data_IF_073920690472
#
_entry.id   IF_073920690472
#
_cell.length_a   1.000
_cell.length_b   1.000
_cell.length_c   1.000
_cell.angle_alpha   90.00
_cell.angle_beta   90.00
_cell.angle_gamma   90.00
#
_symmetry.space_group_name_H-M   'P 1'
#
loop_
_entity.id
_entity.type
_entity.pdbx_description
1 polymer ?
#
# COMPACT_ATOMS: atom_id res chain seq x y z
N UNK A 1 7.36 -17.31 -12.72
CA UNK A 1 6.74 -16.43 -13.51
C UNK A 1 7.05 -14.87 -13.85
N UNK A 2 7.26 -14.14 -12.79
CA UNK A 2 8.05 -12.82 -12.35
C UNK A 2 9.33 -12.65 -12.92
N UNK A 3 10.49 -13.98 -12.39
CA UNK A 3 11.76 -13.96 -13.31
C UNK A 3 11.71 -13.65 -14.53
N UNK A 4 11.05 -13.96 -15.04
CA UNK A 4 11.58 -14.06 -16.52
C UNK A 4 11.45 -12.64 -17.57
N UNK A 5 11.21 -11.61 -16.31
CA UNK A 5 11.86 -10.09 -16.90
C UNK A 5 13.32 -9.96 -16.72
N UNK A 6 14.06 -11.35 -15.94
CA UNK A 6 15.68 -10.87 -16.39
C UNK A 6 16.17 -11.88 -16.93
N UNK A 7 15.50 -12.67 -17.88
CA UNK A 7 15.90 -13.37 -19.03
C UNK A 7 16.86 -12.78 -20.29
N UNK A 8 16.52 -11.65 -20.42
CA UNK A 8 17.21 -10.98 -21.41
C UNK A 8 18.17 -10.19 -20.82
N UNK A 9 18.76 -10.09 -19.70
CA UNK A 9 19.78 -8.98 -19.13
C UNK A 9 21.04 -10.05 -19.40
N UNK A 10 21.71 -8.95 -19.15
CA UNK A 10 23.30 -8.96 -19.62
C UNK A 10 23.90 -8.51 -18.62
N UNK A 11 25.64 -8.81 -18.46
CA UNK A 11 26.25 -8.34 -17.66
C UNK A 11 26.29 -6.52 -17.33
N UNK A 12 26.21 -6.57 -18.54
CA UNK A 12 25.67 -4.74 -18.65
C UNK A 12 24.65 -4.48 -17.69
N UNK A 13 23.67 -4.83 -17.30
CA UNK A 13 22.22 -4.52 -16.62
C UNK A 13 22.62 -4.33 -15.33
N UNK A 14 21.46 -4.23 -14.13
CA UNK A 14 21.33 -4.12 -13.08
C UNK A 14 20.03 -4.79 -12.63
N UNK A 15 19.73 -5.38 -11.79
CA UNK A 15 18.67 -6.27 -11.18
C UNK A 15 18.69 -5.88 -10.21
N UNK A 16 17.26 -5.00 -9.49
CA UNK A 16 17.06 -4.63 -8.49
C UNK A 16 16.36 -5.72 -7.36
N UNK A 17 16.72 -5.78 -6.12
CA UNK A 17 15.89 -6.70 -5.10
C UNK A 17 16.01 -6.58 -4.00
N UNK A 18 14.51 -6.89 -3.09
CA UNK A 18 14.21 -6.85 -1.89
C UNK A 18 15.31 -8.10 -1.75
N UNK A 19 16.53 -7.43 -0.39
CA UNK A 19 17.43 -8.28 0.56
C UNK A 19 16.48 -9.38 1.53
N UNK A 20 15.09 -8.30 2.00
CA UNK A 20 14.71 -9.10 2.96
C UNK A 20 13.56 -9.96 2.89
N UNK A 21 13.42 -10.36 1.74
CA UNK A 21 12.37 -11.17 1.26
C UNK A 21 13.52 -12.51 0.53
N UNK A 22 12.64 -14.06 0.96
CA UNK A 22 14.04 -14.69 0.57
C UNK A 22 13.83 -15.15 -0.88
N UNK A 23 12.42 -14.97 -1.25
CA UNK A 23 12.37 -15.29 -2.65
C UNK A 23 13.24 -14.54 -3.91
N UNK A 24 12.87 -12.81 -3.40
CA UNK A 24 13.92 -12.43 -4.29
C UNK A 24 15.36 -12.60 -4.22
N UNK A 25 16.10 -13.32 -2.87
CA UNK A 25 17.28 -13.56 -2.64
C UNK A 25 17.52 -15.03 -3.54
N UNK A 26 16.45 -16.10 -3.45
CA UNK A 26 16.49 -17.28 -4.33
C UNK A 26 16.04 -16.86 -5.86
N UNK A 27 15.73 -15.69 -6.34
CA UNK A 27 15.60 -15.44 -7.69
C UNK A 27 16.84 -14.57 -8.57
N UNK A 28 17.37 -13.84 -7.05
CA UNK A 28 18.65 -13.15 -7.68
C UNK A 28 19.52 -13.83 -8.18
N UNK A 29 19.73 -15.55 -7.62
CA UNK A 29 20.75 -16.40 -7.69
C UNK A 29 21.03 -16.91 -9.63
N UNK A 30 22.22 -16.67 -10.04
CA UNK A 30 23.05 -17.26 -11.28
C UNK A 30 21.77 -16.16 -12.33
N UNK A 31 21.84 -14.85 -12.00
CA UNK A 31 21.50 -13.69 -13.07
C UNK A 31 23.07 -13.81 -13.45
N UNK A 32 22.84 -13.12 -14.83
CA UNK A 32 23.92 -12.58 -15.47
C UNK A 32 24.12 -11.05 -15.04
N UNK A 33 23.14 -10.38 -14.68
CA UNK A 33 23.18 -8.62 -14.49
C UNK A 33 23.85 -9.20 -13.07
N UNK A 34 24.63 -7.50 -12.98
CA UNK A 34 24.81 -6.99 -11.48
C UNK A 34 23.59 -7.19 -10.93
N UNK A 35 23.46 -7.58 -9.54
CA UNK A 35 22.14 -7.58 -8.63
C UNK A 35 22.72 -6.69 -7.52
N UNK A 36 21.85 -5.01 -7.51
CA UNK A 36 21.46 -4.52 -6.41
C UNK A 36 20.25 -4.62 -5.45
N UNK A 37 20.76 -4.41 -4.00
CA UNK A 37 19.79 -5.27 -3.05
C UNK A 37 19.10 -3.58 -3.31
N UNK A 38 18.13 -3.89 -1.67
CA UNK A 38 17.29 -2.53 -0.80
C UNK A 38 17.12 -3.48 0.06
N UNK A 39 17.38 -3.16 1.06
CA UNK A 39 16.86 -3.79 2.54
C UNK A 39 16.48 -2.54 3.82
N UNK A 40 15.54 -3.04 4.64
CA UNK A 40 15.25 -2.15 5.19
C UNK A 40 16.10 -2.59 6.88
N UNK A 41 16.31 -4.08 7.07
CA UNK A 41 17.11 -4.80 7.85
C UNK A 41 17.75 -4.95 8.05
N UNK A 42 18.99 -5.10 7.21
CA UNK A 42 20.35 -5.70 7.00
C UNK A 42 20.88 -4.70 5.93
N UNK A 43 22.40 -4.08 5.94
CA UNK A 43 23.48 -4.13 4.92
C UNK A 43 23.35 -4.51 4.18
N UNK A 44 23.25 -4.14 2.87
CA UNK A 44 23.48 -4.57 1.51
C UNK A 44 24.82 -3.98 0.60
N UNK A 45 25.80 -5.23 0.32
CA UNK A 45 26.97 -4.69 -0.31
C UNK A 45 26.64 -3.58 -1.30
N UNK A 46 26.05 -3.91 -2.33
CA UNK A 46 26.01 -2.69 -3.65
C UNK A 46 23.57 -2.60 -3.67
N UNK A 47 24.05 -1.65 -3.17
CA UNK A 47 22.42 -0.56 -3.13
C UNK A 47 22.26 -0.35 -2.15
N UNK A 48 20.98 0.08 -1.60
CA UNK A 48 20.38 1.24 -0.75
C UNK A 48 19.47 0.13 0.83
N UNK A 49 20.45 0.58 1.76
CA UNK A 49 19.57 -0.11 2.79
C UNK A 49 19.31 1.07 4.01
N UNK A 50 18.84 0.70 5.70
CA UNK A 50 18.78 1.95 6.37
C UNK A 50 19.94 1.82 7.71
N UNK A 51 20.58 2.64 8.12
CA UNK A 51 21.52 2.54 8.99
C UNK A 51 21.62 3.86 10.07
N UNK A 52 21.49 3.56 11.46
CA UNK A 52 21.17 4.74 12.31
C UNK A 52 19.97 5.65 11.53
N UNK A 53 18.70 4.77 11.35
CA UNK A 53 17.68 6.05 11.30
C UNK A 53 17.88 6.39 9.56
N UNK A 54 18.77 6.33 9.29
CA UNK A 54 18.86 6.55 7.56
C UNK A 54 19.04 5.99 6.47
N UNK A 55 18.25 6.37 5.58
CA UNK A 55 18.37 5.66 3.96
C UNK A 55 19.90 5.92 3.76
N UNK A 56 20.63 4.53 3.60
CA UNK A 56 22.45 4.63 2.61
C UNK A 56 22.05 4.19 1.61
N UNK A 57 22.99 4.72 0.83
CA UNK A 57 22.97 4.43 -0.29
C UNK A 57 25.11 4.14 -0.70
N UNK A 58 25.03 3.09 -1.23
CA UNK A 58 26.41 1.86 -1.61
C UNK A 58 26.25 1.59 -2.56
N UNK A 59 27.11 2.06 -3.52
CA UNK A 59 27.26 1.78 -4.71
C UNK A 59 28.80 1.59 -5.25
N UNK A 60 29.58 0.75 -4.48
CA UNK A 60 31.02 0.68 -4.94
C UNK A 60 31.22 0.78 -3.36
N UNK A 61 32.65 1.39 -3.39
CA UNK A 61 33.51 1.60 -2.10
C UNK A 61 33.12 2.92 -1.15
N UNK A 62 32.33 3.66 -1.27
CA UNK A 62 31.69 4.88 -0.33
C UNK A 62 29.93 4.83 -0.16
N UNK A 63 30.07 4.77 0.89
CA UNK A 63 28.17 4.77 1.41
C UNK A 63 28.17 6.28 1.24
N UNK A 64 26.54 6.68 0.58
CA UNK A 64 26.23 7.92 1.25
C UNK A 64 25.07 8.04 1.75
N UNK A 65 24.63 9.10 3.01
CA UNK A 65 23.53 9.19 3.55
C UNK A 65 22.21 10.12 2.70
N UNK A 66 21.60 9.39 2.30
CA UNK A 66 20.75 10.41 1.23
C UNK A 66 19.70 11.13 2.22
N UNK A 67 19.18 10.74 3.31
CA UNK A 67 18.04 11.16 4.33
C UNK A 67 18.16 10.79 5.24
N UNK A 68 17.48 10.83 6.30
CA UNK A 68 16.96 10.50 7.77
C UNK A 68 15.07 9.68 7.32
N UNK A 69 15.00 8.51 7.94
CA UNK A 69 13.70 7.57 7.27
C UNK A 69 12.67 8.24 7.68
N UNK A 70 12.31 9.30 8.78
CA UNK A 70 11.54 10.08 9.21
C UNK A 70 11.36 11.04 8.41
N UNK A 71 12.06 11.53 7.28
CA UNK A 71 12.04 12.51 6.27
C UNK A 71 11.22 12.02 5.06
N UNK A 72 11.25 10.86 4.95
CA UNK A 72 10.18 10.49 3.73
C UNK A 72 8.57 10.90 3.96
N UNK A 73 8.70 11.35 3.14
CA UNK A 73 6.88 12.07 3.47
C UNK A 73 5.79 11.45 3.19
N UNK A 74 6.29 10.23 2.48
CA UNK A 74 5.12 9.04 2.67
C UNK A 74 5.22 7.92 3.39
N UNK A 75 4.35 7.76 4.91
CA UNK A 75 4.50 7.19 5.88
C UNK A 75 4.62 5.67 5.78
N UNK A 76 4.77 4.51 7.03
CA UNK A 76 4.66 3.53 6.79
C UNK A 76 6.30 2.36 6.33
N UNK A 77 6.23 1.37 6.71
CA UNK A 77 7.56 0.18 6.68
C UNK A 77 7.29 -0.10 4.84
N UNK A 78 6.26 -0.45 4.59
CA UNK A 78 6.46 -1.00 3.13
C UNK A 78 6.75 0.48 1.90
N UNK A 79 6.10 1.88 2.50
CA UNK A 79 6.89 2.96 1.54
C UNK A 79 8.25 3.39 1.84
N UNK A 80 8.79 3.23 2.80
CA UNK A 80 10.65 2.91 3.46
C UNK A 80 10.82 1.90 2.32
N UNK A 81 10.11 0.55 2.26
CA UNK A 81 10.81 0.01 1.45
C UNK A 81 10.89 0.27 0.00
N UNK A 82 9.76 0.91 -0.48
CA UNK A 82 9.95 1.73 -1.77
C UNK A 82 10.71 2.38 -2.00
N UNK A 83 10.85 3.74 -1.08
CA UNK A 83 11.86 4.31 -1.13
C UNK A 83 13.46 3.89 -1.10
N UNK A 84 13.41 2.80 -0.52
CA UNK A 84 15.08 1.65 -0.58
C UNK A 84 14.70 1.23 -2.24
N UNK A 85 13.90 1.13 -2.28
CA UNK A 85 14.16 0.57 -4.03
C UNK A 85 14.20 1.39 -4.78
N UNK A 86 13.27 2.58 -4.75
CA UNK A 86 13.02 3.53 -5.69
C UNK A 86 14.87 4.44 -5.52
N UNK A 87 15.79 4.44 -4.16
CA UNK A 87 16.91 5.14 -4.13
C UNK A 87 17.87 4.29 -5.05
N UNK A 88 17.99 2.87 -4.87
CA UNK A 88 18.93 1.86 -5.33
C UNK A 88 18.67 2.24 -7.06
N UNK A 89 17.59 1.93 -7.56
CA UNK A 89 17.22 2.47 -8.83
C UNK A 89 17.92 3.70 -9.39
N UNK A 90 17.29 4.97 -8.62
CA UNK A 90 18.35 6.10 -8.97
C UNK A 90 19.29 6.34 -9.10
N UNK A 91 20.05 5.55 -7.56
CA UNK A 91 21.78 5.81 -7.70
C UNK A 91 22.45 4.90 -9.03
N UNK A 92 21.57 3.50 -9.33
CA UNK A 92 22.49 3.02 -10.49
C UNK A 92 22.46 3.77 -11.59
N UNK A 93 21.08 4.55 -11.37
CA UNK A 93 21.19 5.39 -12.70
C UNK A 93 21.96 6.54 -12.55
N UNK A 94 22.75 7.13 -11.92
CA UNK A 94 23.14 7.77 -11.67
C UNK A 94 22.87 9.23 -11.03
N UNK A 95 21.53 9.13 -10.42
CA UNK A 95 21.15 10.46 -10.24
C UNK A 95 21.57 11.10 -8.65
N UNK A 96 22.01 12.38 -8.88
CA UNK A 96 22.59 12.92 -7.13
C UNK A 96 21.74 12.72 -5.92
N UNK A 97 22.34 12.52 -4.92
CA UNK A 97 22.20 11.98 -3.54
C UNK A 97 20.65 13.36 -3.29
N UNK A 98 21.47 14.37 -3.60
CA UNK A 98 20.61 15.41 -3.15
C UNK A 98 19.07 15.39 -3.66
N UNK A 99 19.24 15.28 -5.23
CA UNK A 99 18.01 14.95 -5.99
C UNK A 99 17.46 14.13 -5.32
N UNK A 100 17.64 12.99 -4.75
CA UNK A 100 16.83 11.73 -3.91
C UNK A 100 15.68 12.74 -3.07
N UNK A 101 16.79 12.90 -2.31
CA UNK A 101 16.54 13.25 -0.96
C UNK A 101 15.25 14.60 -1.38
N UNK A 102 15.40 15.37 -1.92
CA UNK A 102 14.17 16.52 -2.05
C UNK A 102 12.77 15.47 -2.81
N UNK A 103 13.11 14.51 -3.51
CA UNK A 103 12.15 13.85 -3.92
C UNK A 103 11.69 13.14 -2.88
N UNK A 104 12.09 12.64 -2.03
CA UNK A 104 11.62 11.48 -0.81
C UNK A 104 11.26 12.45 0.06
N UNK A 105 11.43 13.86 0.36
CA UNK A 105 10.64 14.66 1.40
C UNK A 105 9.47 15.16 0.77
N UNK A 106 8.93 15.31 -0.74
CA UNK A 106 8.53 15.92 -1.22
C UNK A 106 7.08 15.32 -1.85
N UNK A 107 7.67 14.00 -2.17
CA UNK A 107 6.81 13.13 -2.98
C UNK A 107 5.28 12.54 -2.39
N UNK A 108 4.40 13.11 -2.09
CA UNK A 108 3.28 12.89 -1.53
C UNK A 108 2.44 11.73 -1.88
N UNK A 109 2.91 10.52 -2.44
CA UNK A 109 2.64 9.72 -2.79
C UNK A 109 2.06 9.69 -4.21
N UNK A 110 1.12 8.32 -4.32
CA UNK A 110 0.58 8.04 -5.77
C UNK A 110 -0.63 8.01 -5.40
N UNK A 111 -1.66 8.78 -7.07
CA UNK A 111 -2.82 8.68 -6.38
C UNK A 111 -3.80 7.47 -6.14
N UNK A 112 -4.57 7.39 -5.23
CA UNK A 112 -5.51 6.57 -4.66
C UNK A 112 -4.96 5.34 -4.36
N UNK A 113 -3.70 5.54 -3.65
CA UNK A 113 -2.76 4.71 -2.26
C UNK A 113 -2.90 5.16 -0.95
N UNK A 114 -3.94 5.04 -0.21
CA UNK A 114 -3.40 5.71 1.05
C UNK A 114 -3.49 7.10 1.06
N UNK A 115 -4.10 7.81 0.39
CA UNK A 115 -4.32 8.70 -0.14
C UNK A 115 -5.07 9.76 0.80
N UNK A 116 -4.97 10.63 1.55
CA UNK A 116 -5.92 11.98 2.35
C UNK A 116 -6.21 12.35 1.74
N UNK A 117 -7.93 12.69 1.20
CA UNK A 117 -8.44 13.00 0.80
C UNK A 117 -9.05 14.40 1.43
N UNK A 118 -9.46 14.49 2.80
CA UNK A 118 -10.16 15.51 3.73
C UNK A 118 -10.24 14.88 5.05
N UNK A 119 -10.58 16.22 5.66
CA UNK A 119 -10.71 15.66 7.02
C UNK A 119 -12.33 16.43 7.05
N UNK A 120 -12.94 15.68 7.68
CA UNK A 120 -14.95 16.09 7.99
C UNK A 120 -15.14 15.68 8.95
N UNK A 121 -15.59 16.90 9.30
CA UNK A 121 -16.14 16.41 11.21
C UNK A 121 -15.17 16.15 12.17
N UNK A 122 -14.26 15.89 11.64
CA UNK A 122 -12.86 15.76 12.61
C UNK A 122 -12.76 14.10 12.48
N UNK A 123 -13.32 13.26 11.29
CA UNK A 123 -12.77 12.19 10.60
C UNK A 123 -11.97 12.27 9.37
N UNK A 124 -10.75 11.63 9.11
CA UNK A 124 -9.63 11.90 8.32
C UNK A 124 -10.41 10.47 6.92
N UNK A 125 -10.84 10.80 5.96
CA UNK A 125 -11.39 10.11 4.84
C UNK A 125 -10.00 9.82 3.69
N UNK A 126 -9.70 8.53 3.53
CA UNK A 126 -8.43 8.09 2.85
C UNK A 126 -8.88 7.06 1.80
N UNK A 127 -8.05 7.68 0.40
CA UNK A 127 -8.45 6.72 -0.77
C UNK A 127 -7.39 5.70 -0.98
N UNK A 128 -7.73 4.68 -0.39
CA UNK A 128 -6.53 3.03 -1.22
C UNK A 128 -7.27 2.43 -2.42
N UNK A 129 -8.04 3.22 -3.53
CA UNK A 129 -8.78 2.33 -4.67
C UNK A 129 -8.18 1.71 -5.06
N UNK A 130 -6.42 1.35 -5.23
CA UNK A 130 -5.41 1.02 -5.84
C UNK A 130 -5.75 -0.18 -4.79
N UNK A 131 -5.84 -0.39 -3.63
CA UNK A 131 -6.04 -1.74 -3.04
C UNK A 131 -6.98 -2.89 -3.47
N UNK A 132 -6.53 -3.57 -4.51
CA UNK A 132 -7.22 -3.92 -5.46
C UNK A 132 -6.92 -5.03 -5.35
N UNK A 133 -6.73 -6.00 -4.29
CA UNK A 133 -6.43 -7.10 -3.59
C UNK A 133 -6.01 -7.39 -2.01
N UNK A 134 -6.09 -8.92 -1.73
CA UNK A 134 -6.25 -9.09 -0.44
C UNK A 134 -4.80 -8.59 0.45
N UNK A 135 -3.77 -8.54 -0.21
CA UNK A 135 -2.37 -7.97 0.45
C UNK A 135 -2.42 -6.73 0.62
N UNK A 136 -2.43 -6.25 -0.54
CA UNK A 136 -2.91 -4.50 -0.65
C UNK A 136 -3.38 -3.71 0.47
N UNK A 137 -4.76 -4.59 0.43
CA UNK A 137 -5.53 -4.12 1.85
C UNK A 137 -5.01 -4.18 3.01
N UNK A 138 -4.78 -5.65 3.26
CA UNK A 138 -3.80 -6.22 4.77
C UNK A 138 -2.82 -5.01 5.08
N UNK A 139 -2.05 -4.68 4.17
CA UNK A 139 -0.72 -3.73 4.26
C UNK A 139 -1.42 -2.10 4.46
N UNK A 140 -2.43 -1.52 3.78
CA UNK A 140 -3.13 -0.82 3.91
C UNK A 140 -4.02 -0.24 5.85
N UNK A 141 -4.45 -1.73 5.72
CA UNK A 141 -5.26 -1.40 7.85
C UNK A 141 -3.64 -1.60 8.62
N UNK A 142 -2.70 -2.35 8.45
CA UNK A 142 -1.34 -2.35 9.56
C UNK A 142 -0.59 -0.68 8.91
N UNK A 143 -1.29 0.06 8.36
CA UNK A 143 -1.03 1.67 8.38
C UNK A 143 -1.92 2.49 9.19
N UNK A 144 -3.13 1.93 9.70
CA UNK A 144 -3.98 3.00 10.55
C UNK A 144 -3.64 2.82 12.15
N UNK A 145 -3.62 4.02 12.33
CA UNK A 145 -2.68 4.52 13.36
C UNK A 145 -4.56 5.10 14.96
N UNK A 146 -5.65 4.93 13.86
CA UNK A 146 -6.76 5.75 14.78
C UNK A 146 -7.88 4.88 14.60
N UNK A 147 -8.89 4.72 15.24
CA UNK A 147 -10.62 4.02 15.37
C UNK A 147 -10.73 4.13 13.55
N UNK A 148 -11.07 3.00 12.93
CA UNK A 148 -11.23 3.10 11.01
C UNK A 148 -12.32 2.16 10.89
N UNK A 149 -13.33 3.08 10.01
CA UNK A 149 -14.46 2.08 9.28
C UNK A 149 -14.04 2.10 7.72
N UNK A 150 -13.62 0.34 7.68
CA UNK A 150 -13.46 0.01 6.54
C UNK A 150 -13.90 -0.29 5.34
N UNK A 151 -14.04 0.66 4.23
CA UNK A 151 -14.74 -0.11 3.17
C UNK A 151 -14.18 -1.02 2.12
N UNK A 152 -14.87 -2.29 1.56
CA UNK A 152 -14.57 -3.67 1.21
C UNK A 152 -15.19 -3.85 0.50
N UNK A 153 -15.29 -4.80 -0.92
CA UNK A 153 -15.85 -5.12 -1.86
C UNK A 153 -15.52 -4.07 -3.16
N UNK A 154 -16.39 -5.54 -4.14
CA UNK A 154 -16.09 -5.01 -5.69
C UNK A 154 -16.34 -6.28 -6.29
N UNK A 155 -15.88 -6.53 -7.59
CA UNK A 155 -15.28 -7.48 -8.78
C UNK A 155 -14.92 -8.52 -8.24
N UNK A 156 -15.57 -10.00 -8.19
CA UNK A 156 -14.69 -10.97 -7.59
C UNK A 156 -13.94 -11.51 -8.83
N UNK A 157 -12.74 -11.72 -7.84
CA UNK A 157 -11.53 -12.42 -8.69
C UNK A 157 -11.54 -14.21 -8.04
N UNK A 158 -12.11 -14.67 -7.92
CA UNK A 158 -12.17 -15.85 -7.18
C UNK A 158 -11.04 -16.28 -6.12
N UNK A 159 -10.87 -15.53 -5.60
CA UNK A 159 -9.64 -15.27 -3.98
C UNK A 159 -10.36 -15.66 -2.79
N UNK A 160 -9.93 -16.25 -2.06
CA UNK A 160 -10.41 -16.51 -0.16
C UNK A 160 -10.14 -15.04 0.21
N UNK A 161 -11.39 -14.41 1.01
CA UNK A 161 -11.02 -13.81 1.73
C UNK A 161 -10.83 -13.86 3.26
N UNK A 162 -10.26 -15.14 3.99
CA UNK A 162 -10.21 -15.51 5.44
C UNK A 162 -8.60 -14.79 5.21
N UNK A 163 -7.80 -14.62 4.95
CA UNK A 163 -6.46 -14.35 5.30
C UNK A 163 -6.95 -12.74 5.63
N UNK A 164 -7.71 -12.06 4.70
CA UNK A 164 -7.83 -10.48 4.87
C UNK A 164 -9.27 -10.33 6.30
N UNK A 165 -10.19 -11.14 7.06
CA UNK A 165 -11.11 -11.44 7.95
C UNK A 165 -9.60 -11.67 8.90
N UNK A 166 -8.91 -12.86 8.84
CA UNK A 166 -7.96 -12.81 9.83
C UNK A 166 -7.41 -11.98 10.41
N UNK A 167 -6.95 -10.87 9.86
CA UNK A 167 -6.26 -9.78 9.66
C UNK A 167 -6.59 -8.36 10.07
N UNK A 168 -8.05 -8.20 10.25
CA UNK A 168 -8.73 -7.41 10.40
C UNK A 168 -9.26 -7.92 12.09
N UNK A 169 -9.63 -9.10 11.98
CA UNK A 169 -10.11 -9.27 13.32
C UNK A 169 -8.66 -9.03 14.48
N UNK A 170 -7.39 -9.45 13.84
CA UNK A 170 -5.99 -9.47 14.35
C UNK A 170 -5.75 -7.58 14.47
N UNK A 171 -6.52 -6.35 13.72
CA UNK A 171 -6.36 -5.02 13.67
C UNK A 171 -7.53 -4.56 14.75
N UNK A 172 -7.02 -4.13 16.02
CA UNK A 172 -8.14 -3.17 16.95
C UNK A 172 -8.64 -2.26 16.57
N UNK A 173 -8.13 -1.70 15.22
CA UNK A 173 -8.15 0.31 15.39
C UNK A 173 -9.36 -0.04 14.15
N UNK A 174 -9.74 -1.27 13.47
CA UNK A 174 -10.64 -1.85 12.37
C UNK A 174 -11.75 -1.96 13.36
N UNK A 175 -12.47 -0.29 13.36
CA UNK A 175 -14.13 -0.84 14.09
C UNK A 175 -14.88 -1.19 13.59
N UNK A 176 -15.50 -1.16 12.51
CA UNK A 176 -16.50 -1.41 11.28
C UNK A 176 -15.76 -1.65 9.68
N UNK A 177 -16.07 -2.55 9.09
CA UNK A 177 -16.54 -2.67 7.74
C UNK A 177 -18.00 -2.75 6.68
N UNK A 178 -17.69 -1.56 5.84
CA UNK A 178 -19.09 -1.32 5.45
C UNK A 178 -18.65 -2.27 3.25
N UNK A 179 -19.82 -3.23 3.68
CA UNK A 179 -19.12 -3.72 2.43
C UNK A 179 -20.17 -3.90 0.84
N UNK A 180 -19.71 -3.54 0.31
CA UNK A 180 -20.29 -3.16 -1.67
C UNK A 180 -19.87 -4.29 -2.46
N UNK A 181 -20.70 -4.29 -3.37
CA UNK A 181 -20.77 -5.21 -4.64
C UNK A 181 -20.38 -6.70 -4.68
N UNK A 182 -20.14 -7.13 -5.96
CA UNK A 182 -20.12 -8.73 -6.09
C UNK A 182 -19.80 -9.18 -4.80
N UNK A 183 -18.49 -9.09 -4.25
CA UNK A 183 -18.13 -9.33 -3.43
C UNK A 183 -18.45 -9.63 -1.68
N UNK A 184 -19.47 -9.09 -1.63
CA UNK A 184 -20.22 -8.39 -0.15
C UNK A 184 -20.31 -9.57 0.36
N UNK A 185 -21.15 -10.63 0.08
CA UNK A 185 -21.53 -11.82 0.93
C UNK A 185 -20.27 -12.57 0.81
N UNK A 186 -19.16 -12.72 -0.22
CA UNK A 186 -17.82 -13.35 0.27
C UNK A 186 -17.46 -13.05 1.27
N UNK A 187 -16.91 -12.13 1.61
CA UNK A 187 -16.55 -10.96 2.32
C UNK A 187 -17.18 -11.37 3.84
N UNK A 188 -18.18 -11.23 3.64
CA UNK A 188 -19.12 -10.92 5.30
C UNK A 188 -19.02 -12.47 5.98
N UNK A 189 -19.09 -13.60 4.92
CA UNK A 189 -18.92 -15.00 5.50
C UNK A 189 -17.60 -15.72 5.88
N UNK A 190 -16.35 -14.64 5.68
CA UNK A 190 -15.57 -14.72 5.72
C UNK A 190 -14.92 -13.66 7.06
N UNK A 191 -15.96 -13.08 7.46
CA UNK A 191 -15.63 -12.56 8.56
C UNK A 191 -16.82 -12.62 9.58
N UNK A 192 -17.38 -13.47 9.15
CA UNK A 192 -18.57 -14.28 10.45
C UNK A 192 -17.68 -15.56 10.13
N UNK A 193 -17.10 -16.52 9.99
CA UNK A 193 -15.89 -17.67 10.21
C UNK A 193 -14.86 -17.13 11.50
N UNK A 194 -14.50 -15.75 10.54
CA UNK A 194 -13.37 -15.01 11.96
C UNK A 194 -14.53 -14.82 13.18
N UNK A 195 -14.91 -14.73 13.66
CA UNK A 195 -16.53 -14.27 14.35
C UNK A 195 -15.93 -12.98 14.66
N UNK A 196 -15.60 -11.98 13.43
CA UNK A 196 -16.34 -10.56 13.54
C UNK A 196 -17.32 -10.31 12.70
N UNK A 197 -18.38 -9.28 13.34
CA UNK A 197 -19.77 -9.26 13.25
C UNK A 197 -20.00 -7.45 12.88
N UNK A 198 -18.83 -6.99 13.26
CA UNK A 198 -19.07 -5.31 13.37
C UNK A 198 -19.01 -4.83 11.43
N UNK A 199 -19.89 -4.98 10.76
CA UNK A 199 -20.33 -5.06 9.32
C UNK A 199 -21.66 -4.54 8.75
N UNK A 200 -21.55 -3.69 7.95
CA UNK A 200 -22.96 -3.20 7.05
C UNK A 200 -22.79 -3.36 5.63
N UNK A 201 -23.71 -4.25 5.14
CA UNK A 201 -23.69 -4.16 3.75
C UNK A 201 -24.77 -3.26 2.98
N UNK A 202 -24.36 -2.57 2.03
CA UNK A 202 -24.85 -1.56 1.35
C UNK A 202 -24.99 -1.92 0.00
N UNK A 203 -24.77 -3.02 -0.48
CA UNK A 203 -25.17 -3.49 -1.56
C UNK A 203 -24.09 -2.68 -3.32
N UNK A 204 -24.79 -2.42 -4.52
CA UNK A 204 -24.09 -1.84 -5.14
C UNK A 204 -24.64 0.26 -5.30
N UNK A 205 -24.98 0.52 -3.83
CA UNK A 205 -25.18 1.76 -3.86
C UNK A 205 -24.04 2.45 -3.10
N UNK A 206 -23.55 3.25 -3.69
CA UNK A 206 -22.00 4.02 -3.28
C UNK A 206 -21.99 4.83 -2.37
N UNK A 207 -23.60 6.03 -2.47
CA UNK A 207 -24.00 6.78 -1.96
C UNK A 207 -24.70 6.40 -0.58
N UNK A 208 -24.90 5.44 -0.44
CA UNK A 208 -25.41 4.73 1.11
C UNK A 208 -23.89 4.22 1.71
N UNK A 209 -23.25 3.71 0.95
CA UNK A 209 -21.75 3.29 1.77
C UNK A 209 -21.09 4.65 2.06
N UNK A 210 -21.07 5.39 1.50
CA UNK A 210 -20.69 6.56 2.42
C UNK A 210 -21.07 6.99 3.39
N UNK A 211 -22.39 7.53 3.40
CA UNK A 211 -23.61 7.98 4.17
C UNK A 211 -23.53 7.21 5.43
N UNK A 212 -23.30 5.56 5.50
CA UNK A 212 -23.16 4.87 6.39
C UNK A 212 -21.68 4.85 7.17
N UNK A 213 -20.38 4.78 6.72
CA UNK A 213 -19.47 5.28 6.77
C UNK A 213 -19.22 6.58 7.68
N UNK A 214 -19.58 7.71 7.13
CA UNK A 214 -19.65 9.14 7.57
C UNK A 214 -20.55 9.13 8.87
N UNK A 215 -21.84 8.10 8.87
CA UNK A 215 -23.02 7.69 10.23
C UNK A 215 -21.60 7.00 11.75
N UNK A 216 -20.96 6.10 11.15
CA UNK A 216 -20.01 5.03 11.85
C UNK A 216 -18.67 5.45 12.42
N UNK A 217 -18.13 6.33 11.58
CA UNK A 217 -16.65 7.15 11.94
C UNK A 217 -16.92 7.65 13.08
N UNK A 218 -16.45 8.03 13.97
CA UNK A 218 -15.75 8.65 15.25
C UNK A 218 -15.04 9.70 15.28
N UNK A 219 -14.92 10.98 15.78
CA UNK A 219 -14.57 12.33 15.80
C UNK A 219 -12.74 10.93 16.19
N UNK A 220 -12.02 11.90 15.59
CA UNK A 220 -10.78 11.75 15.52
C UNK A 220 -10.36 10.34 14.60
N UNK A 221 -11.08 9.75 13.67
CA UNK A 221 -11.21 8.30 13.45
C UNK A 221 -10.51 8.69 11.87
N UNK A 222 -10.82 7.48 10.83
CA UNK A 222 -10.93 7.50 9.77
C UNK A 222 -11.80 6.84 9.40
N UNK A 223 -12.19 6.94 8.01
CA UNK A 223 -13.05 6.15 6.54
C UNK A 223 -12.03 6.01 5.52
N UNK A 224 -11.68 4.25 5.41
CA UNK A 224 -10.81 3.62 4.88
C UNK A 224 -11.39 3.40 3.57
N UNK A 225 -11.08 3.61 2.17
CA UNK A 225 -11.43 3.03 1.21
C UNK A 225 -9.95 1.98 0.72
N UNK A 226 -10.23 0.57 1.25
CA UNK A 226 -9.02 -0.34 0.59
C UNK A 226 -9.70 -1.64 0.30
N UNK A 227 -10.64 -2.11 -0.76
CA UNK A 227 -11.35 -2.61 -0.96
C UNK A 227 -11.56 -4.16 -1.21
N UNK A 228 -9.89 -4.26 -1.16
CA UNK A 228 -9.28 -6.07 -1.53
C UNK A 228 -9.77 -6.71 -2.78
N UNK A 229 -10.56 -5.50 -3.69
CA UNK A 229 -11.59 -5.97 -5.44
C UNK A 229 -10.96 -5.10 -6.39
N UNK A 230 -10.80 -5.87 -7.28
CA UNK A 230 -11.38 -4.84 -8.71
C UNK A 230 -12.37 -4.21 -8.31
N UNK A 231 -12.52 -3.22 -9.34
CA UNK A 231 -14.00 -2.18 -9.73
C UNK A 231 -14.91 -2.45 -10.60
N UNK A 232 -14.59 -3.40 -10.86
CA UNK A 232 -15.42 -3.58 -12.52
C UNK A 232 -17.11 -3.94 -12.43
N UNK A 233 -17.33 -4.15 -11.03
CA UNK A 233 -18.68 -4.56 -10.87
C UNK A 233 -19.42 -2.93 -10.83
N UNK A 234 -18.79 -2.50 -10.40
CA UNK A 234 -19.88 -0.66 -10.23
C UNK A 234 -18.70 -0.08 -10.87
N UNK A 235 -18.00 0.14 -11.37
CA UNK A 235 -16.94 1.66 -11.63
C UNK A 235 -16.27 0.83 -12.93
N UNK A 236 -15.51 1.62 -14.10
CA UNK A 236 -14.72 1.40 -14.87
C UNK A 236 -13.49 0.37 -14.92
N UNK A 237 -12.82 1.72 -13.83
CA UNK A 237 -11.28 1.02 -12.96
C UNK A 237 -11.20 1.12 -11.74
N UNK A 238 -9.98 0.94 -11.08
CA UNK A 238 -9.56 1.53 -9.75
C UNK A 238 -9.57 3.30 -9.72
N UNK A 239 -9.08 3.57 -10.37
CA UNK A 239 -9.05 5.08 -10.95
C UNK A 239 -10.42 5.56 -10.60
N UNK A 240 -10.88 5.45 -11.42
CA UNK A 240 -12.90 5.89 -11.49
C UNK A 240 -13.35 5.67 -10.45
N UNK A 241 -13.06 4.49 -9.66
CA UNK A 241 -13.77 4.26 -8.29
C UNK A 241 -13.22 5.48 -7.24
N UNK A 242 -11.73 5.56 -7.16
CA UNK A 242 -11.32 6.37 -6.13
C UNK A 242 -11.43 8.24 -6.73
N UNK A 243 -11.79 8.58 -7.60
CA UNK A 243 -12.57 9.63 -8.40
C UNK A 243 -13.59 10.07 -8.01
N UNK A 244 -14.53 9.23 -7.89
CA UNK A 244 -15.85 9.17 -7.80
C UNK A 244 -15.43 9.47 -6.00
N UNK A 245 -15.15 8.59 -5.60
CA UNK A 245 -14.84 8.94 -3.46
C UNK A 245 -14.16 10.02 -3.32
N UNK A 246 -13.34 10.44 -3.93
CA UNK A 246 -12.92 11.60 -3.98
C UNK A 246 -14.04 13.03 -3.97
N UNK A 247 -14.53 13.04 -4.80
CA UNK A 247 -15.28 13.97 -5.51
C UNK A 247 -16.96 13.70 -4.43
N UNK A 248 -17.66 12.65 -4.51
CA UNK A 248 -18.75 12.68 -3.39
C UNK A 248 -17.67 12.77 -1.78
N UNK A 249 -17.04 12.46 -1.61
CA UNK A 249 -16.12 13.28 -0.12
C UNK A 249 -16.10 14.27 -0.03
N UNK A 250 -15.44 14.99 -1.16
CA UNK A 250 -15.39 16.56 -1.17
C UNK A 250 -16.59 17.47 -1.22
N UNK A 251 -18.03 16.72 -1.87
CA UNK A 251 -18.92 17.84 -1.69
C UNK A 251 -19.96 17.17 -0.75
N UNK A 252 -19.48 16.58 0.56
CA UNK A 252 -20.42 16.54 1.55
C UNK A 252 -19.90 17.25 2.25
N UNK A 253 -21.65 17.72 2.86
CA UNK A 253 -21.33 19.45 4.12
C UNK A 253 -21.79 18.77 5.41
#
# INVERSE_FOLDING_TARGET
MKRRIFDRQTAQDVAVFNYDDATCREMAKGLKAQVAWFSRREKVPFGAYVEDQHIVLKLGEGEQRVCRCDEVYIPGPHNLENALAAVTIAGVMGVPCETMREVLKTFKGVEHRIETVRELDGVTWINDSKGTNVDSTQKAIATMNRPTVLILGGSDKKVSFDPLAKSIVEAPLIEHCVLIGDTANQIKDALDRAGYSAYTMTGYDFDLCLATCRKLAKKGGNVLLSPACASFDMFTDYENRGQIFKEKVMAMK
#
